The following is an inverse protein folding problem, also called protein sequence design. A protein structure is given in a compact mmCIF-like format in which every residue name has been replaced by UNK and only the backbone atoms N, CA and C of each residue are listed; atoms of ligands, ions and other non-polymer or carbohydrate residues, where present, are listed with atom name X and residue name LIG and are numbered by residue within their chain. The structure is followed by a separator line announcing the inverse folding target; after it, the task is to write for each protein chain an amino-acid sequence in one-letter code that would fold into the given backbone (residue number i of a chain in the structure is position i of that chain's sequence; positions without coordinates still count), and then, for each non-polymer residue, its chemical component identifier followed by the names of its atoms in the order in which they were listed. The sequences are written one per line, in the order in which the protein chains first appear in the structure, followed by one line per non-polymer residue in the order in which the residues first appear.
data_IF_847330007435
#
_entry.id   IF_847330007435
#
_cell.length_a   1.000
_cell.length_b   1.000
_cell.length_c   1.000
_cell.angle_alpha   90.00
_cell.angle_beta   90.00
_cell.angle_gamma   90.00
#
_symmetry.space_group_name_H-M   'P 1'
#
loop_
_entity.id
_entity.type
_entity.pdbx_description
1 polymer ?
#
# COMPACT_ATOMS: atom_id res chain seq x y z
N UNK A 1 -15.07 -2.24 -7.50
CA UNK A 1 -14.23 -0.89 -7.18
C UNK A 1 -13.92 -0.07 -8.15
N UNK A 2 -14.49 1.30 -8.88
CA UNK A 2 -14.23 1.28 -10.38
C UNK A 2 -13.21 2.70 -10.05
N UNK A 3 -12.06 2.95 -10.89
CA UNK A 3 -11.02 3.74 -10.63
C UNK A 3 -11.07 4.15 -12.15
N UNK A 4 -11.19 6.03 -11.92
CA UNK A 4 -11.07 6.57 -13.57
C UNK A 4 -9.64 6.75 -14.04
N UNK A 5 -9.13 6.94 -15.13
CA UNK A 5 -8.17 7.52 -15.73
C UNK A 5 -7.48 8.74 -14.92
N UNK A 6 -6.73 8.94 -15.10
CA UNK A 6 -5.53 10.33 -13.72
C UNK A 6 -4.25 10.45 -14.72
N UNK A 7 -3.74 11.82 -14.55
CA UNK A 7 -2.48 12.26 -14.42
C UNK A 7 -1.93 12.23 -13.33
N UNK A 8 -0.78 11.81 -13.50
CA UNK A 8 0.01 12.23 -12.13
C UNK A 8 0.87 12.37 -12.28
N UNK A 9 2.11 13.50 -11.42
CA UNK A 9 3.73 13.99 -11.57
C UNK A 9 4.82 13.30 -10.95
N UNK A 10 5.75 12.85 -11.29
CA UNK A 10 6.51 12.21 -10.88
C UNK A 10 8.13 12.81 -10.50
N UNK A 11 8.58 13.92 -9.34
CA UNK A 11 9.45 14.64 -9.38
C UNK A 11 10.03 13.54 -8.66
N UNK A 12 11.55 14.02 -9.56
CA UNK A 12 12.88 13.68 -9.24
C UNK A 12 14.14 14.32 -9.35
N UNK A 13 15.35 14.28 -8.34
CA UNK A 13 16.10 14.38 -8.24
C UNK A 13 17.26 14.66 -9.40
N UNK A 14 18.41 15.38 -9.73
CA UNK A 14 18.90 15.06 -10.41
C UNK A 14 20.48 14.18 -9.92
N UNK A 15 20.88 13.17 -11.54
CA UNK A 15 21.68 12.30 -10.46
C UNK A 15 23.18 13.08 -10.85
N UNK A 16 23.59 14.01 -11.24
CA UNK A 16 24.71 14.92 -11.13
C UNK A 16 25.45 14.83 -12.31
N UNK A 17 24.91 14.42 -13.31
CA UNK A 17 24.64 14.48 -14.95
C UNK A 17 23.69 14.90 -15.93
N UNK A 18 23.12 15.43 -14.95
CA UNK A 18 21.69 16.30 -15.92
C UNK A 18 20.48 15.28 -16.14
N UNK A 19 20.50 14.22 -15.89
CA UNK A 19 19.24 13.41 -16.07
C UNK A 19 18.32 12.90 -14.63
N UNK A 20 17.58 12.23 -14.72
CA UNK A 20 16.78 11.92 -13.35
C UNK A 20 17.34 10.60 -12.94
N UNK A 21 17.72 11.29 -11.39
CA UNK A 21 17.90 9.99 -10.68
C UNK A 21 16.78 9.20 -10.23
N UNK A 22 17.62 8.11 -9.11
CA UNK A 22 16.56 7.47 -8.61
C UNK A 22 15.93 7.95 -7.46
N UNK A 23 16.26 9.14 -7.03
CA UNK A 23 15.65 9.52 -5.51
C UNK A 23 14.43 10.30 -6.06
N UNK A 24 13.56 9.76 -5.39
CA UNK A 24 12.04 11.16 -5.39
C UNK A 24 12.25 12.07 -4.28
N UNK A 25 12.03 13.55 -4.51
CA UNK A 25 11.75 14.26 -4.22
C UNK A 25 10.73 15.20 -4.26
N UNK A 26 10.57 16.38 -2.96
CA UNK A 26 9.07 17.39 -3.48
C UNK A 26 9.05 17.83 -4.23
N UNK A 27 8.00 18.22 -4.76
CA UNK A 27 7.82 19.02 -6.02
C UNK A 27 8.80 20.19 -6.06
N UNK A 28 9.11 20.97 -4.99
CA UNK A 28 10.12 22.49 -4.83
C UNK A 28 11.24 21.88 -5.23
N UNK A 29 12.07 21.01 -5.34
CA UNK A 29 13.04 20.30 -4.96
C UNK A 29 13.80 19.33 -6.05
N UNK A 30 12.34 19.30 -7.24
CA UNK A 30 12.61 18.20 -8.44
C UNK A 30 13.31 19.17 -9.49
N UNK A 31 14.38 18.33 -9.95
CA UNK A 31 15.09 19.15 -11.06
C UNK A 31 14.25 18.45 -12.28
N UNK A 32 13.66 17.27 -12.11
CA UNK A 32 12.92 16.51 -13.57
C UNK A 32 11.37 16.39 -12.85
N UNK A 33 10.35 16.77 -13.69
CA UNK A 33 9.27 16.03 -13.65
C UNK A 33 8.66 15.22 -14.65
N UNK A 34 8.17 14.08 -14.31
CA UNK A 34 7.62 12.93 -15.31
C UNK A 34 6.55 12.94 -15.42
N UNK A 35 5.56 13.93 -16.57
CA UNK A 35 4.18 13.16 -16.00
C UNK A 35 3.56 11.99 -17.01
N UNK A 36 2.90 11.17 -16.16
CA UNK A 36 2.41 9.87 -16.48
C UNK A 36 1.04 9.75 -16.48
N UNK A 37 0.36 8.82 -17.40
CA UNK A 37 -0.86 8.70 -17.55
C UNK A 37 -1.10 7.21 -16.35
N UNK A 38 -1.70 7.20 -15.33
CA UNK A 38 -2.77 6.14 -14.48
C UNK A 38 -3.83 5.64 -15.12
N UNK A 39 -4.33 4.91 -15.93
CA UNK A 39 -5.16 3.99 -16.61
C UNK A 39 -6.51 3.93 -15.63
N UNK A 40 -7.73 3.69 -16.23
CA UNK A 40 -8.64 3.34 -15.74
C UNK A 40 -8.48 1.78 -15.43
N UNK A 41 -8.94 1.66 -14.00
CA UNK A 41 -9.11 0.12 -13.77
C UNK A 41 -10.19 -0.48 -12.88
N UNK A 42 -10.52 -1.57 -12.46
CA UNK A 42 -11.70 -2.03 -11.76
C UNK A 42 -11.13 -2.82 -10.80
N UNK A 43 -11.00 -2.46 -9.54
CA UNK A 43 -10.23 -3.89 -8.95
C UNK A 43 -11.64 -4.44 -7.88
N UNK A 44 -11.62 -5.84 -8.36
CA UNK A 44 -12.52 -6.56 -8.06
C UNK A 44 -11.83 -7.47 -6.74
N UNK A 45 -12.45 -7.23 -5.51
CA UNK A 45 -11.90 -7.73 -4.68
C UNK A 45 -13.29 -8.50 -4.30
N UNK A 46 -12.95 -10.33 -4.27
CA UNK A 46 -13.58 -11.12 -3.94
C UNK A 46 -13.86 -11.21 -2.79
N UNK A 47 -15.23 -11.55 -2.42
CA UNK A 47 -15.60 -12.31 -1.03
C UNK A 47 -14.22 -13.11 -0.37
N UNK A 48 -13.88 -12.41 0.51
CA UNK A 48 -13.09 -13.59 1.23
C UNK A 48 -13.73 -14.74 2.29
N UNK A 49 -13.73 -15.88 1.70
CA UNK A 49 -13.89 -17.26 2.38
C UNK A 49 -13.32 -16.89 3.86
N UNK A 50 -14.78 -16.59 5.25
CA UNK A 50 -14.14 -16.47 6.58
C UNK A 50 -13.68 -18.07 6.39
N UNK A 51 -11.77 -17.56 6.84
CA UNK A 51 -11.18 -18.23 7.66
C UNK A 51 -11.99 -18.53 8.55
N UNK A 52 -12.53 -19.29 9.28
CA UNK A 52 -13.05 -19.66 10.39
C UNK A 52 -11.78 -19.98 11.31
N UNK A 53 -12.67 -19.87 12.91
CA UNK A 53 -11.23 -19.99 14.30
C UNK A 53 -11.14 -22.12 13.48
N UNK A 54 -9.93 -22.25 13.76
CA UNK A 54 -9.56 -23.99 13.82
C UNK A 54 -10.12 -24.07 15.38
N UNK A 55 -10.27 -25.37 15.83
CA UNK A 55 -10.27 -26.10 17.20
C UNK A 55 -9.18 -25.22 18.00
N UNK A 56 -7.64 -25.51 17.36
CA UNK A 56 -6.42 -25.10 18.31
C UNK A 56 -7.10 -23.35 18.32
N UNK A 57 -7.47 -22.52 17.36
CA UNK A 57 -7.20 -21.16 17.84
C UNK A 57 -8.44 -20.90 18.64
N UNK A 58 -9.37 -21.68 18.69
CA UNK A 58 -10.57 -21.39 19.79
C UNK A 58 -9.65 -21.89 21.20
N UNK A 59 -8.80 -22.98 21.45
CA UNK A 59 -8.58 -23.00 22.71
C UNK A 59 -7.13 -22.28 22.79
N UNK A 60 -6.22 -21.40 22.02
CA UNK A 60 -5.36 -20.71 22.37
C UNK A 60 -6.42 -19.41 22.59
N UNK A 61 -6.92 -18.76 22.37
CA UNK A 61 -8.14 -17.80 22.60
C UNK A 61 -8.42 -17.42 23.99
N UNK A 62 -9.28 -19.10 24.27
CA UNK A 62 -9.32 -19.80 26.06
C UNK A 62 -8.64 -19.03 26.66
N UNK A 63 -7.20 -19.52 26.29
CA UNK A 63 -6.28 -20.06 27.44
C UNK A 63 -5.78 -18.25 27.53
N UNK A 64 -5.32 -17.48 26.28
CA UNK A 64 -4.91 -16.16 26.69
C UNK A 64 -6.00 -15.35 27.09
N UNK A 65 -7.26 -15.63 27.01
CA UNK A 65 -8.56 -14.73 27.85
C UNK A 65 -7.94 -15.28 29.55
N UNK A 66 -7.98 -16.54 29.93
CA UNK A 66 -7.71 -16.92 31.00
C UNK A 66 -6.52 -16.32 31.82
N UNK A 67 -5.50 -16.62 30.97
CA UNK A 67 -4.18 -15.77 32.00
C UNK A 67 -4.73 -14.22 31.67
N UNK A 68 -5.25 -13.37 30.74
CA UNK A 68 -5.75 -12.32 31.15
C UNK A 68 -6.52 -11.65 32.19
N UNK A 69 -7.59 -12.73 32.62
CA UNK A 69 -8.44 -12.33 33.81
C UNK A 69 -7.47 -12.95 35.29
N UNK A 70 -6.83 -13.81 35.20
CA UNK A 70 -6.13 -14.19 35.90
C UNK A 70 -5.22 -13.23 36.90
N UNK A 71 -5.03 -12.15 36.43
CA UNK A 71 -4.09 -10.53 36.37
C UNK A 71 -5.18 -10.53 37.76
#
# INVERSE_FOLDING_TARGET
IRIPERQGEIYRADNGAGQPGRRFVRKSEAAHVTKVTIPAHVIRIPARPFVGLTEGDEQGILEDARDWLSL
#
